data_IF_214796229631
#
_entry.id   IF_214796229631
#
_cell.length_a   1.000
_cell.length_b   1.000
_cell.length_c   1.000
_cell.angle_alpha   90.00
_cell.angle_beta   90.00
_cell.angle_gamma   90.00
#
_symmetry.space_group_name_H-M   'P 1'
#
loop_
_entity.id
_entity.type
_entity.pdbx_description
1 polymer ?
#
# COMPACT_ATOMS: atom_id res chain seq x y z
N UNK A 1 -11.29 -13.69 6.64
CA UNK A 1 -10.41 -14.38 5.86
C UNK A 1 -9.90 -13.09 4.84
N UNK A 2 -8.57 -13.36 4.82
CA UNK A 2 -7.26 -11.81 4.17
C UNK A 2 -6.91 -12.30 2.91
N UNK A 3 -7.21 -11.03 2.12
CA UNK A 3 -7.14 -11.18 0.90
C UNK A 3 -5.99 -10.00 0.57
N UNK A 4 -5.43 -10.78 -0.46
CA UNK A 4 -4.38 -10.14 -1.19
C UNK A 4 -4.74 -9.34 -2.55
N UNK A 5 -4.81 -8.55 -2.77
CA UNK A 5 -5.15 -7.78 -4.04
C UNK A 5 -4.11 -7.49 -4.78
N UNK A 6 -3.69 -7.14 -5.65
CA UNK A 6 -2.84 -7.23 -6.87
C UNK A 6 -3.32 -6.83 -8.13
N UNK A 7 -2.56 -6.30 -9.00
CA UNK A 7 -3.11 -6.31 -10.60
C UNK A 7 -2.69 -7.29 -11.60
N UNK A 8 -2.56 -7.30 -12.43
CA UNK A 8 -2.24 -8.53 -13.38
C UNK A 8 -0.87 -8.44 -13.93
N UNK A 9 -0.18 -7.92 -13.22
CA UNK A 9 1.26 -7.65 -13.16
C UNK A 9 2.31 -9.06 -13.07
N UNK A 10 3.29 -9.42 -14.30
CA UNK A 10 4.12 -10.30 -14.40
C UNK A 10 4.95 -11.28 -12.85
N UNK A 11 4.60 -10.08 -12.06
CA UNK A 11 5.74 -10.23 -10.75
C UNK A 11 3.99 -11.32 -10.09
N UNK A 12 3.30 -10.69 -9.73
CA UNK A 12 2.27 -10.94 -9.18
C UNK A 12 0.93 -12.08 -9.92
N UNK A 13 1.74 -12.42 -11.22
CA UNK A 13 0.72 -13.77 -11.82
C UNK A 13 1.73 -14.72 -11.83
N UNK A 14 2.95 -14.55 -11.08
CA UNK A 14 4.17 -15.84 -12.08
C UNK A 14 3.59 -17.35 -10.48
N UNK A 15 3.90 -18.30 -10.94
CA UNK A 15 3.54 -19.04 -9.88
C UNK A 15 3.97 -18.70 -8.81
N UNK A 16 5.32 -19.20 -8.48
CA UNK A 16 5.96 -18.81 -7.30
C UNK A 16 5.03 -17.54 -6.19
N UNK A 17 5.14 -16.50 -6.96
CA UNK A 17 4.07 -15.72 -6.05
C UNK A 17 2.65 -16.02 -5.26
N UNK A 18 2.15 -16.51 -6.42
CA UNK A 18 0.59 -17.58 -6.12
C UNK A 18 0.54 -18.31 -5.14
N UNK A 19 1.78 -19.34 -5.18
CA UNK A 19 2.14 -20.14 -3.83
C UNK A 19 2.65 -19.36 -2.94
N UNK A 20 3.47 -18.37 -2.50
CA UNK A 20 3.89 -18.17 -0.97
C UNK A 20 2.23 -17.19 -0.66
N UNK A 21 1.92 -16.80 -1.79
CA UNK A 21 0.41 -15.82 -1.17
C UNK A 21 -0.62 -17.00 -0.62
N UNK A 22 -0.85 -18.54 -1.09
CA UNK A 22 -1.69 -19.47 -0.58
C UNK A 22 -0.63 -19.60 0.50
N UNK A 23 0.01 -20.29 0.86
CA UNK A 23 1.31 -20.76 2.32
C UNK A 23 1.23 -19.58 2.91
N UNK A 24 0.74 -18.33 3.11
CA UNK A 24 0.91 -17.89 3.93
C UNK A 24 -0.67 -17.07 4.05
N UNK A 25 -1.42 -18.37 3.82
CA UNK A 25 -3.33 -18.10 4.19
C UNK A 25 -3.91 -17.20 3.89
N UNK A 26 -3.55 -16.17 2.35
CA UNK A 26 -4.05 -15.33 1.74
C UNK A 26 -5.27 -15.60 0.79
N UNK A 27 -6.19 -15.30 0.61
CA UNK A 27 -6.69 -15.46 -0.58
C UNK A 27 -6.21 -14.47 -1.60
N UNK A 28 -5.72 -14.88 -2.82
CA UNK A 28 -5.08 -13.50 -3.73
C UNK A 28 -6.44 -13.08 -4.49
N UNK A 29 -6.56 -12.49 -4.74
CA UNK A 29 -7.92 -11.51 -5.68
C UNK A 29 -6.60 -10.42 -6.67
N UNK A 30 -6.91 -10.50 -8.07
CA UNK A 30 -6.69 -9.83 -9.33
C UNK A 30 -8.01 -8.90 -10.06
N UNK A 31 -7.44 -8.00 -9.85
CA UNK A 31 -8.46 -6.85 -10.88
C UNK A 31 -8.77 -7.05 -12.63
N UNK A 32 -9.77 -7.57 -12.88
CA UNK A 32 -10.47 -7.55 -14.47
C UNK A 32 -9.29 -6.46 -15.10
N UNK A 33 -8.85 -6.87 -16.25
CA UNK A 33 -8.53 -5.86 -17.23
C UNK A 33 -9.64 -5.18 -17.60
N UNK A 34 -8.98 -3.50 -17.79
CA UNK A 34 -10.02 -2.69 -17.28
C UNK A 34 -11.29 -2.08 -16.46
N UNK A 35 -10.72 -2.97 -14.99
CA UNK A 35 -11.16 -2.34 -13.88
C UNK A 35 -10.21 -1.86 -13.06
N UNK A 36 -9.95 -0.65 -12.69
CA UNK A 36 -9.02 0.38 -12.05
C UNK A 36 -9.69 0.17 -10.09
N UNK A 37 -10.75 -0.25 -10.15
CA UNK A 37 -11.48 0.57 -8.76
C UNK A 37 -10.76 0.19 -7.45
N UNK A 38 -10.47 -1.26 -7.84
CA UNK A 38 -9.47 -1.89 -6.27
C UNK A 38 -8.15 -1.33 -6.14
N UNK A 39 -7.81 -0.90 -7.52
CA UNK A 39 -6.55 -0.66 -7.46
C UNK A 39 -6.28 1.00 -7.53
N UNK A 40 -7.36 1.54 -7.47
CA UNK A 40 -7.64 3.32 -7.12
C UNK A 40 -6.49 3.98 -6.04
N UNK A 41 -7.07 3.21 -5.38
CA UNK A 41 -6.62 3.48 -4.01
C UNK A 41 -4.93 3.73 -3.90
N UNK A 42 -4.45 2.01 -3.89
CA UNK A 42 -2.91 2.10 -3.68
C UNK A 42 -2.06 2.86 -4.77
N UNK A 43 -3.07 3.04 -6.34
CA UNK A 43 -1.93 4.04 -7.80
C UNK A 43 -2.50 5.53 -6.82
N UNK A 44 -3.45 6.14 -6.20
CA UNK A 44 -3.50 7.21 -5.52
C UNK A 44 -2.69 7.27 -4.50
N UNK A 45 -2.16 6.24 -3.50
CA UNK A 45 -1.21 6.39 -2.52
C UNK A 45 0.40 6.71 -3.34
N UNK A 46 0.56 5.61 -4.23
CA UNK A 46 1.54 5.67 -4.98
C UNK A 46 2.16 7.19 -5.45
N UNK A 47 1.18 8.14 -6.33
CA UNK A 47 1.05 9.20 -6.80
C UNK A 47 1.59 10.00 -5.67
N UNK A 48 0.78 10.47 -4.48
CA UNK A 48 0.61 11.25 -3.48
C UNK A 48 2.22 10.89 -3.21
N UNK A 49 3.02 9.93 -3.00
CA UNK A 49 3.94 9.43 -2.24
C UNK A 49 5.40 10.04 -3.38
N UNK A 50 4.91 9.77 -4.63
CA UNK A 50 6.46 10.61 -5.94
C UNK A 50 6.06 12.21 -5.68
N UNK A 51 4.70 12.60 -5.56
CA UNK A 51 5.21 14.45 -5.27
C UNK A 51 5.78 14.52 -4.60
N UNK A 52 5.66 13.88 -3.37
CA UNK A 52 5.75 14.57 -1.70
C UNK A 52 7.11 13.94 -1.32
N UNK A 53 7.74 13.30 -1.57
CA UNK A 53 9.20 12.61 -1.40
C UNK A 53 10.04 13.20 -2.00
N UNK A 54 10.52 13.93 -1.86
CA UNK A 54 11.98 14.50 -2.11
C UNK A 54 12.97 12.76 -2.44
N UNK A 55 13.53 12.58 -2.99
CA UNK A 55 14.23 11.45 -3.39
C UNK A 55 15.40 11.31 -4.32
N UNK A 56 15.14 12.62 -4.86
CA UNK A 56 16.45 13.43 -6.26
C UNK A 56 17.78 13.18 -5.64
N UNK A 57 17.61 14.07 -4.25
CA UNK A 57 19.24 14.00 -3.69
C UNK A 57 19.69 12.68 -3.24
N UNK A 58 19.12 11.64 -3.06
CA UNK A 58 19.66 10.35 -2.52
C UNK A 58 20.80 9.77 -3.37
N UNK A 59 21.75 9.23 -2.74
CA UNK A 59 22.99 8.80 -3.51
C UNK A 59 22.99 7.28 -3.35
N UNK A 60 21.69 6.54 -2.79
CA UNK A 60 21.89 5.33 -1.91
C UNK A 60 20.54 4.45 -1.97
N UNK A 61 20.55 3.03 -2.39
CA UNK A 61 19.20 2.83 -2.12
C UNK A 61 19.15 3.00 -0.08
N UNK A 62 20.44 2.77 0.97
CA UNK A 62 19.77 3.14 2.17
C UNK A 62 19.10 4.41 2.22
N UNK A 63 19.63 5.40 1.64
CA UNK A 63 19.30 6.56 1.98
C UNK A 63 17.76 6.87 1.45
N UNK A 64 17.12 6.65 -0.03
CA UNK A 64 16.11 6.14 0.07
C UNK A 64 15.04 5.30 0.66
N UNK A 65 15.40 4.25 1.33
CA UNK A 65 14.89 3.71 2.14
C UNK A 65 14.85 4.08 3.51
N UNK A 66 15.72 5.15 3.56
CA UNK A 66 15.20 6.16 4.76
C UNK A 66 13.99 6.82 4.66
N UNK A 67 14.32 7.31 3.65
CA UNK A 67 12.77 8.75 3.18
C UNK A 67 11.67 7.92 2.99
N UNK A 68 11.61 7.01 2.62
CA UNK A 68 10.20 5.90 2.14
C UNK A 68 9.78 5.62 3.49
N UNK A 69 10.72 5.09 4.49
CA UNK A 69 10.40 4.81 6.10
C UNK A 69 9.36 5.81 6.65
N UNK A 70 10.37 7.14 6.61
CA UNK A 70 9.59 8.65 7.30
C UNK A 70 8.56 8.73 6.46
N UNK A 71 8.10 9.25 5.40
CA UNK A 71 7.09 9.31 4.91
C UNK A 71 5.99 8.00 4.82
N UNK A 72 6.19 6.92 5.00
CA UNK A 72 5.43 5.53 5.70
C UNK A 72 4.89 5.83 7.31
N UNK A 73 5.40 6.27 7.83
CA UNK A 73 5.48 7.04 9.45
C UNK A 73 4.64 7.85 9.26
N UNK A 74 4.78 8.88 8.73
CA UNK A 74 4.14 10.68 8.51
C UNK A 74 2.69 9.95 8.06
N UNK A 75 2.52 9.41 6.94
CA UNK A 75 1.51 8.87 6.18
C UNK A 75 0.73 8.13 6.72
N UNK A 76 1.30 7.07 7.87
CA UNK A 76 0.10 6.62 8.37
C UNK A 76 -0.21 6.82 9.67
N UNK A 77 0.95 7.41 10.19
CA UNK A 77 0.67 8.09 12.11
C UNK A 77 0.20 9.67 12.09
N UNK A 78 0.64 9.93 10.97
CA UNK A 78 0.17 11.91 11.26
C UNK A 78 -0.82 12.77 10.39
N UNK A 79 -0.75 11.93 9.10
CA UNK A 79 -1.38 12.28 8.66
C UNK A 79 -3.20 12.04 8.01
N UNK A 80 -3.67 12.98 9.24
CA UNK A 80 -5.37 13.05 9.29
C UNK A 80 -6.07 12.67 7.33
N UNK A 81 -7.00 11.93 7.76
CA UNK A 81 -7.77 12.06 6.47
C UNK A 81 -8.93 11.95 6.67
N UNK A 82 -9.90 13.18 5.96
CA UNK A 82 -11.73 13.74 5.95
C UNK A 82 -12.25 12.51 5.83
N UNK A 83 -11.87 11.42 4.71
CA UNK A 83 -12.10 9.76 4.40
C UNK A 83 -12.46 8.74 5.61
N UNK A 84 -11.45 9.07 6.30
CA UNK A 84 -11.33 8.14 7.42
C UNK A 84 -11.55 9.14 8.91
N UNK A 85 -12.84 9.90 8.86
CA UNK A 85 -13.71 10.78 9.79
C UNK A 85 -12.54 11.67 10.69
N UNK A 86 -11.54 12.05 9.72
CA UNK A 86 -10.40 12.76 10.39
C UNK A 86 -9.46 12.06 11.36
N UNK A 87 -9.26 10.61 10.76
CA UNK A 87 -8.22 10.21 11.91
C UNK A 87 -7.11 9.54 11.15
N UNK A 88 -5.92 9.19 11.39
CA UNK A 88 -4.81 8.41 10.46
C UNK A 88 -5.50 7.07 10.38
N UNK A 89 -4.52 6.70 9.61
CA UNK A 89 -4.27 5.22 8.94
C UNK A 89 -4.63 4.32 9.90
N UNK A 90 -3.60 4.65 11.10
CA UNK A 90 -3.43 3.57 12.41
C UNK A 90 -4.51 4.09 13.42
N UNK A 91 -4.95 5.42 13.56
CA UNK A 91 -6.16 5.66 14.06
C UNK A 91 -7.13 4.75 13.92
N UNK A 92 -7.81 5.20 12.50
CA UNK A 92 -8.63 4.54 12.06
C UNK A 92 -8.97 3.21 12.19
N UNK A 93 -7.78 2.05 11.57
CA UNK A 93 -7.86 1.22 11.74
C UNK A 93 -7.79 0.42 13.43
N UNK A 94 -7.14 1.26 14.21
CA UNK A 94 -7.34 0.93 15.49
C UNK A 94 -8.82 1.21 15.98
N UNK A 95 -9.66 2.01 15.81
CA UNK A 95 -11.16 2.28 16.19
C UNK A 95 -11.92 1.12 15.23
N UNK A 96 -11.85 0.10 14.01
CA UNK A 96 -12.49 -0.32 13.75
C UNK A 96 -11.87 -1.74 14.43
N UNK A 97 -11.05 -1.74 14.98
CA UNK A 97 -10.29 -2.88 15.69
C UNK A 97 -11.50 -3.19 17.14
N UNK A 98 -11.82 -2.49 17.71
CA UNK A 98 -12.28 -1.45 19.11
C UNK A 98 -13.57 -1.61 18.87
N UNK A 99 -14.07 -1.69 17.73
CA UNK A 99 -15.58 -1.71 17.64
C UNK A 99 -16.42 -2.99 16.77
#
# INVERSE_FOLDING_TARGET
EAIFHSDQGMHYTHPKIRLLVAEAGFKQSMSRKGNCWDNASMESFFGHMKDELEYKDCQSLAELRVRVNEYMTSYNSERFQWTLKKMTPDEYRSHLLAA
#
